data_IF_762783583842
#
_entry.id   IF_762783583842
#
_cell.length_a   1.000
_cell.length_b   1.000
_cell.length_c   1.000
_cell.angle_alpha   90.00
_cell.angle_beta   90.00
_cell.angle_gamma   90.00
#
_symmetry.space_group_name_H-M   'P 1'
#
loop_
_entity.id
_entity.type
_entity.pdbx_description
1 polymer ?
#
# COMPACT_ATOMS: atom_id res chain seq x y z
N UNK A 1 -45.67 13.01 4.84
CA UNK A 1 -46.40 14.04 4.56
C UNK A 1 -46.11 14.69 3.24
N UNK A 2 -46.91 14.84 2.46
CA UNK A 2 -46.00 15.49 1.07
C UNK A 2 -45.71 16.73 1.21
N UNK A 3 -44.56 17.60 1.22
CA UNK A 3 -44.53 19.23 0.97
C UNK A 3 -44.59 19.49 -0.45
N UNK A 4 -45.28 20.75 -0.79
CA UNK A 4 -45.45 21.23 -1.91
C UNK A 4 -43.52 22.06 -1.46
N UNK A 5 -43.07 22.96 -2.78
CA UNK A 5 -41.94 23.75 -2.86
C UNK A 5 -41.87 24.94 -2.35
N UNK A 6 -43.61 25.51 -1.74
CA UNK A 6 -44.10 27.02 -0.72
C UNK A 6 -44.27 26.57 0.70
N UNK A 7 -44.36 25.07 0.77
CA UNK A 7 -44.90 24.72 2.59
C UNK A 7 -43.53 24.62 2.94
N UNK A 8 -42.19 23.72 2.25
CA UNK A 8 -41.29 23.55 2.33
C UNK A 8 -40.38 24.92 3.22
N UNK A 9 -40.57 25.75 2.01
CA UNK A 9 -39.98 27.29 2.27
C UNK A 9 -40.42 27.69 3.42
N UNK A 10 -41.89 27.75 3.66
CA UNK A 10 -42.29 28.25 4.43
C UNK A 10 -41.65 27.30 5.96
N UNK A 11 -41.49 26.15 6.16
CA UNK A 11 -41.39 25.54 7.13
C UNK A 11 -40.21 25.78 7.69
N UNK A 12 -39.13 26.07 6.64
CA UNK A 12 -37.60 26.20 7.22
C UNK A 12 -37.63 27.73 7.41
N UNK A 13 -38.36 28.58 7.33
CA UNK A 13 -37.77 30.16 7.41
C UNK A 13 -38.52 30.22 8.96
N UNK A 14 -39.65 29.20 9.14
CA UNK A 14 -40.46 29.17 10.36
C UNK A 14 -39.46 28.70 11.79
N UNK A 15 -39.39 27.48 11.12
CA UNK A 15 -38.23 26.77 12.33
C UNK A 15 -36.50 26.98 12.13
N UNK A 16 -35.62 26.78 13.22
CA UNK A 16 -34.56 26.15 13.03
C UNK A 16 -34.23 25.04 12.49
N UNK A 17 -33.75 24.52 11.63
CA UNK A 17 -33.05 23.38 10.58
C UNK A 17 -33.08 22.44 11.32
N UNK A 18 -32.53 22.49 12.39
CA UNK A 18 -32.15 21.62 13.71
C UNK A 18 -33.36 20.67 13.72
N UNK A 19 -34.61 21.87 14.45
CA UNK A 19 -35.80 21.63 15.27
C UNK A 19 -36.53 20.75 13.83
N UNK A 20 -36.65 21.32 12.84
CA UNK A 20 -37.56 20.73 11.47
C UNK A 20 -36.78 19.44 11.04
N UNK A 21 -35.43 19.10 11.43
CA UNK A 21 -34.82 17.67 11.17
C UNK A 21 -34.84 16.70 12.07
N UNK A 22 -35.46 17.11 13.47
CA UNK A 22 -36.21 15.78 14.55
C UNK A 22 -37.55 15.88 14.12
N UNK A 23 -38.70 16.75 14.05
CA UNK A 23 -39.44 16.08 13.51
C UNK A 23 -39.70 15.42 12.15
N UNK A 24 -38.92 15.47 11.51
CA UNK A 24 -39.03 14.07 9.77
C UNK A 24 -38.09 13.53 10.32
N UNK A 25 -37.25 13.02 11.37
CA UNK A 25 -36.45 12.34 11.17
C UNK A 25 -35.21 12.21 10.31
N UNK A 26 -35.19 13.54 9.45
CA UNK A 26 -33.92 13.88 8.28
C UNK A 26 -32.56 14.30 8.79
N UNK A 27 -31.12 14.28 8.28
CA UNK A 27 -30.34 14.78 8.45
C UNK A 27 -30.22 16.47 7.99
N UNK A 28 -29.49 16.93 8.96
CA UNK A 28 -29.43 18.48 8.56
C UNK A 28 -28.78 18.58 7.06
N UNK A 29 -28.14 18.00 6.77
CA UNK A 29 -27.37 17.93 5.26
C UNK A 29 -28.72 16.97 4.18
N UNK A 30 -29.15 16.51 4.74
CA UNK A 30 -30.06 15.38 4.20
C UNK A 30 -31.56 16.53 4.00
N UNK A 31 -32.09 17.40 4.38
CA UNK A 31 -33.04 18.69 4.30
C UNK A 31 -32.35 19.88 3.86
N UNK A 32 -30.73 19.96 3.65
CA UNK A 32 -30.73 20.97 2.55
C UNK A 32 -30.26 20.85 1.21
N UNK A 33 -30.42 18.94 0.88
CA UNK A 33 -29.96 18.65 -0.18
C UNK A 33 -31.59 19.09 -1.01
N UNK A 34 -32.53 18.96 -0.11
CA UNK A 34 -34.00 19.43 -0.58
C UNK A 34 -34.12 20.49 -0.77
N UNK A 35 -33.99 21.30 0.04
CA UNK A 35 -33.79 22.58 -0.26
C UNK A 35 -33.11 23.06 -1.90
N UNK A 36 -32.05 22.49 -1.95
CA UNK A 36 -31.35 23.02 -2.69
C UNK A 36 -31.34 22.26 -4.22
N UNK A 37 -32.42 20.81 -3.87
CA UNK A 37 -32.58 20.24 -5.43
C UNK A 37 -34.09 21.26 -6.05
N UNK A 38 -34.54 22.32 -5.10
CA UNK A 38 -36.17 22.95 -5.08
C UNK A 38 -35.55 24.54 -5.56
N UNK A 39 -34.79 24.97 -5.22
CA UNK A 39 -34.01 26.14 -5.23
C UNK A 39 -34.69 26.79 -4.28
N UNK A 40 -34.94 26.15 -2.97
CA UNK A 40 -35.08 26.88 -1.78
C UNK A 40 -33.89 27.42 -1.20
N UNK A 41 -34.76 28.73 -0.91
CA UNK A 41 -33.23 29.65 0.03
C UNK A 41 -33.43 29.53 1.41
N UNK A 42 -32.36 29.14 2.01
CA UNK A 42 -32.26 29.06 3.42
C UNK A 42 -31.59 30.21 3.65
N UNK A 43 -32.60 30.69 5.75
CA UNK A 43 -31.54 31.00 6.74
C UNK A 43 -30.47 31.07 6.70
N UNK A 44 -29.57 32.41 6.47
CA UNK A 44 -27.85 32.34 6.51
C UNK A 44 -27.59 31.54 8.20
N UNK A 45 -26.59 31.67 8.38
CA UNK A 45 -25.75 31.49 9.42
C UNK A 45 -26.08 32.65 10.49
N UNK A 46 -27.01 32.51 11.61
CA UNK A 46 -27.19 33.30 12.65
C UNK A 46 -28.30 34.25 12.34
N UNK A 47 -29.15 33.70 11.48
CA UNK A 47 -30.56 34.24 11.22
C UNK A 47 -31.26 33.91 12.64
N UNK A 48 -31.42 32.57 13.32
CA UNK A 48 -32.30 33.13 14.27
C UNK A 48 -31.51 32.97 15.90
N UNK A 49 -30.20 33.18 15.87
CA UNK A 49 -29.56 34.17 17.02
C UNK A 49 -29.93 35.60 16.62
N UNK A 50 -30.17 36.40 15.47
CA UNK A 50 -30.04 37.33 15.79
C UNK A 50 -31.78 37.74 15.38
N UNK A 51 -32.86 36.91 15.83
CA UNK A 51 -34.09 36.97 15.73
C UNK A 51 -34.34 36.89 17.04
N UNK A 52 -33.91 36.13 17.77
CA UNK A 52 -33.54 35.82 19.49
C UNK A 52 -33.48 36.94 20.17
N UNK A 53 -32.40 37.57 19.48
CA UNK A 53 -31.30 38.83 19.93
C UNK A 53 -32.55 40.62 19.62
N UNK A 54 -33.59 40.11 18.71
CA UNK A 54 -34.41 41.23 18.55
C UNK A 54 -33.88 42.08 17.79
N UNK A 55 -32.90 41.55 16.91
CA UNK A 55 -32.23 42.26 15.70
C UNK A 55 -32.78 42.20 14.19
N UNK A 56 -32.66 42.94 13.41
CA UNK A 56 -33.55 43.18 12.20
C UNK A 56 -32.75 41.96 11.91
N UNK A 57 -33.97 41.50 10.47
CA UNK A 57 -33.34 40.22 10.27
C UNK A 57 -33.99 40.11 8.28
N UNK A 58 -32.93 40.30 7.70
CA UNK A 58 -33.67 39.91 5.81
C UNK A 58 -33.81 38.65 5.21
N UNK A 59 -35.79 38.33 5.07
CA UNK A 59 -36.19 37.15 4.23
C UNK A 59 -35.63 37.55 2.80
N UNK A 60 -35.18 36.17 2.84
CA UNK A 60 -34.84 36.23 0.85
C UNK A 60 -36.01 35.37 0.50
N UNK A 61 -37.16 36.15 -0.32
CA UNK A 61 -38.84 35.72 -1.00
C UNK A 61 -38.02 34.54 -1.86
N UNK A 62 -39.01 33.63 -1.99
CA UNK A 62 -39.04 32.27 -2.47
C UNK A 62 -39.11 32.69 -4.27
N UNK A 63 -38.06 31.96 -4.79
CA UNK A 63 -37.98 32.56 -6.52
C UNK A 63 -38.68 31.92 -7.01
N UNK A 64 -39.25 33.03 -7.90
CA UNK A 64 -40.57 32.27 -8.95
C UNK A 64 -39.81 31.42 -9.97
N UNK A 65 -38.68 31.41 -10.54
CA UNK A 65 -38.53 30.49 -11.59
C UNK A 65 -37.84 29.18 -11.11
N UNK A 66 -38.59 28.68 -11.23
CA UNK A 66 -38.18 26.86 -11.10
C UNK A 66 -38.81 25.68 -11.65
N UNK A 67 -37.51 25.41 -12.60
CA UNK A 67 -37.83 24.57 -13.95
C UNK A 67 -37.68 22.95 -13.45
N UNK A 68 -37.19 22.71 -12.11
CA UNK A 68 -36.94 21.59 -11.72
C UNK A 68 -38.44 20.26 -11.36
N UNK A 69 -37.32 19.51 -12.41
CA UNK A 69 -39.05 18.09 -12.14
C UNK A 69 -39.06 17.87 -10.91
N UNK A 70 -38.87 18.05 -9.81
CA UNK A 70 -39.17 18.01 -8.01
C UNK A 70 -40.23 18.58 -7.71
N UNK A 71 -41.39 18.38 -7.34
CA UNK A 71 -42.36 19.44 -6.87
C UNK A 71 -42.50 19.40 -5.72
N UNK A 72 -42.50 18.50 -4.96
CA UNK A 72 -43.23 18.24 -3.45
C UNK A 72 -42.02 17.09 -3.03
N UNK A 73 -41.64 17.38 -1.93
CA UNK A 73 -41.39 15.82 -0.64
C UNK A 73 -41.79 15.72 0.38
N UNK A 74 -41.78 14.04 -0.21
CA UNK A 74 -42.03 13.11 0.63
C UNK A 74 -41.58 13.62 2.33
N UNK A 75 -41.74 13.70 3.44
CA UNK A 75 -41.29 13.69 4.38
C UNK A 75 -42.09 12.90 5.48
N UNK A 76 -41.33 12.13 6.24
CA UNK A 76 -42.17 10.90 6.90
C UNK A 76 -42.08 12.06 8.42
N UNK A 77 -43.17 12.44 8.85
CA UNK A 77 -43.04 12.96 10.47
C UNK A 77 -42.38 11.72 11.38
N UNK A 78 -41.76 12.10 12.53
CA UNK A 78 -42.02 11.29 13.37
C UNK A 78 -41.97 11.85 14.52
N UNK A 79 -42.55 10.85 15.64
CA UNK A 79 -42.66 11.18 16.58
C UNK A 79 -41.27 11.85 17.42
N UNK A 80 -40.99 12.90 18.13
CA UNK A 80 -39.90 13.28 18.77
C UNK A 80 -39.44 12.15 19.80
N UNK A 81 -40.16 11.33 19.78
CA UNK A 81 -40.05 10.36 21.21
C UNK A 81 -39.64 9.18 20.58
N UNK A 82 -39.50 8.84 19.75
CA UNK A 82 -39.60 7.40 18.91
C UNK A 82 -38.35 7.76 17.81
N UNK A 83 -37.61 8.93 17.55
CA UNK A 83 -36.39 8.99 17.16
C UNK A 83 -35.30 8.85 18.46
N UNK A 84 -35.27 8.08 18.90
CA UNK A 84 -33.70 7.73 19.46
C UNK A 84 -32.66 7.85 18.29
N UNK A 85 -32.42 8.67 17.83
CA UNK A 85 -30.96 8.93 17.10
C UNK A 85 -30.44 8.61 18.20
N UNK A 86 -29.76 7.57 18.40
CA UNK A 86 -28.29 6.97 19.07
C UNK A 86 -27.15 8.34 18.12
N UNK A 87 -27.19 9.11 18.30
CA UNK A 87 -25.85 10.28 18.53
C UNK A 87 -25.14 9.56 19.88
N UNK A 88 -25.10 8.41 19.80
CA UNK A 88 -23.94 8.33 21.13
C UNK A 88 -22.56 8.95 20.15
N UNK A 89 -21.88 10.00 20.94
CA UNK A 89 -20.97 10.94 20.07
C UNK A 89 -19.76 9.61 19.73
N UNK A 90 -18.91 9.98 18.66
CA UNK A 90 -17.99 8.84 18.68
C UNK A 90 -17.28 9.10 19.96
N UNK A 91 -17.06 7.51 20.51
CA UNK A 91 -15.85 7.51 21.77
C UNK A 91 -14.94 8.10 21.42
N UNK A 92 -14.69 9.22 22.29
CA UNK A 92 -13.37 9.88 22.09
C UNK A 92 -12.62 9.13 23.26
N UNK A 93 -12.18 7.80 22.77
CA UNK A 93 -11.31 6.88 23.58
C UNK A 93 -9.99 7.94 23.84
N UNK A 94 -9.37 8.78 23.38
CA UNK A 94 -8.57 9.70 23.97
C UNK A 94 -8.76 10.50 25.02
N UNK A 95 -9.80 10.86 25.02
CA UNK A 95 -10.64 11.91 25.72
C UNK A 95 -10.86 11.57 26.92
N UNK A 96 -11.25 10.53 26.64
CA UNK A 96 -11.88 9.40 28.02
C UNK A 96 -10.25 8.70 28.98
N UNK A 97 -9.70 8.39 28.11
CA UNK A 97 -8.04 8.13 28.46
C UNK A 97 -7.42 8.86 29.35
N UNK A 98 -7.34 10.59 29.02
CA UNK A 98 -6.85 11.57 29.28
C UNK A 98 -7.46 11.71 30.78
N UNK A 99 -8.76 11.54 30.59
CA UNK A 99 -9.42 11.60 32.32
C UNK A 99 -9.46 10.88 32.90
N UNK A 100 -9.09 9.34 32.71
CA UNK A 100 -8.56 8.49 33.65
C UNK A 100 -6.99 8.88 33.97
N UNK A 101 -6.38 8.62 33.26
CA UNK A 101 -4.55 9.41 33.45
C UNK A 101 -4.84 10.41 34.53
N UNK A 102 -5.85 11.35 34.38
CA UNK A 102 -5.74 12.85 35.22
C UNK A 102 -6.01 12.44 36.64
N UNK A 103 -7.09 11.42 36.82
CA UNK A 103 -7.99 10.68 38.08
C UNK A 103 -7.12 9.98 38.92
N UNK A 104 -5.82 9.13 38.34
CA UNK A 104 -5.45 8.34 38.83
C UNK A 104 -4.09 9.09 39.76
N UNK A 105 -2.82 9.47 38.78
CA UNK A 105 -2.01 10.22 39.57
C UNK A 105 -1.47 11.34 38.57
N UNK A 106 -2.31 12.51 39.27
CA UNK A 106 -2.09 14.74 39.00
C UNK A 106 -1.06 14.55 38.74
N UNK A 107 -0.10 14.37 39.82
CA UNK A 107 1.55 14.73 40.07
C UNK A 107 2.47 14.06 38.88
N UNK A 108 2.12 13.54 38.47
CA UNK A 108 2.90 12.61 36.94
C UNK A 108 3.27 13.63 36.18
N UNK A 109 2.18 13.86 35.48
CA UNK A 109 2.50 14.71 34.45
C UNK A 109 2.33 16.03 35.27
N UNK A 110 2.85 16.96 35.75
CA UNK A 110 2.67 18.41 36.63
C UNK A 110 4.40 18.73 35.59
N UNK A 111 4.55 19.56 34.62
CA UNK A 111 5.45 19.85 34.66
C UNK A 111 6.46 20.68 35.70
N UNK A 112 7.46 20.52 36.75
CA UNK A 112 8.42 21.74 37.23
C UNK A 112 9.06 22.43 36.73
N UNK A 113 8.86 24.06 37.14
CA UNK A 113 9.55 25.46 36.31
C UNK A 113 10.75 25.28 36.22
N UNK A 114 11.57 24.78 37.35
CA UNK A 114 13.09 24.39 37.63
C UNK A 114 13.51 22.90 37.42
N UNK A 115 14.23 22.98 36.62
CA UNK A 115 15.00 21.81 35.82
C UNK A 115 15.77 21.16 36.69
N UNK A 116 15.60 20.30 37.93
CA UNK A 116 16.50 19.23 38.47
C UNK A 116 17.18 18.46 38.09
N UNK A 117 18.50 18.26 37.40
CA UNK A 117 18.21 17.56 36.63
C UNK A 117 19.16 16.49 37.51
N UNK A 118 18.54 15.32 38.28
CA UNK A 118 18.70 14.28 38.23
C UNK A 118 19.49 12.82 37.37
N UNK A 119 18.39 12.89 36.77
CA UNK A 119 18.14 11.92 35.39
C UNK A 119 19.74 11.70 35.16
N UNK A 120 20.42 10.90 34.91
CA UNK A 120 21.57 10.76 33.91
C UNK A 120 21.64 11.09 32.36
N UNK A 121 20.37 10.90 31.72
CA UNK A 121 20.41 11.26 30.44
C UNK A 121 19.99 12.99 30.16
N UNK A 122 19.29 13.65 30.94
CA UNK A 122 19.01 14.76 30.71
C UNK A 122 20.41 15.83 31.30
N UNK A 123 21.21 15.10 31.85
CA UNK A 123 22.34 15.63 32.56
C UNK A 123 23.30 15.42 31.15
N UNK A 124 23.42 14.39 30.53
CA UNK A 124 23.99 14.38 29.85
C UNK A 124 23.45 15.29 27.98
N UNK A 125 22.29 15.05 27.54
CA UNK A 125 21.76 15.59 26.75
C UNK A 125 21.74 17.07 27.33
N UNK A 126 21.75 17.84 28.39
CA UNK A 126 22.25 19.18 28.43
C UNK A 126 23.79 19.50 28.30
N UNK A 127 24.45 18.68 28.58
CA UNK A 127 26.38 18.92 28.64
C UNK A 127 26.53 18.98 27.16
N UNK A 128 25.44 18.37 26.17
CA UNK A 128 25.97 17.93 24.80
C UNK A 128 25.60 19.26 24.19
N UNK A 129 24.65 19.78 24.42
CA UNK A 129 23.68 21.01 23.94
C UNK A 129 24.65 22.13 24.34
N UNK A 130 25.31 22.06 25.50
CA UNK A 130 26.29 23.53 25.63
C UNK A 130 27.53 23.31 25.13
N UNK A 131 27.97 22.45 24.66
CA UNK A 131 29.11 22.54 23.46
C UNK A 131 29.21 22.76 22.45
N UNK A 132 27.38 22.51 22.06
CA UNK A 132 27.31 22.52 20.70
C UNK A 132 27.04 24.39 20.37
N UNK A 133 26.31 25.47 21.50
CA UNK A 133 26.47 26.52 21.32
C UNK A 133 27.47 27.26 20.87
N UNK A 134 27.68 28.33 20.28
CA UNK A 134 28.87 29.39 19.44
C UNK A 134 29.24 30.40 20.81
N UNK A 135 28.55 30.24 21.86
CA UNK A 135 29.18 31.02 23.12
C UNK A 135 29.78 30.73 23.92
N UNK A 136 29.86 29.39 23.73
CA UNK A 136 30.36 28.12 24.78
C UNK A 136 31.49 27.71 24.08
N UNK A 137 31.98 28.08 22.97
CA UNK A 137 33.43 27.85 21.83
C UNK A 137 33.92 29.06 22.46
N UNK A 138 33.99 30.25 23.42
CA UNK A 138 35.17 31.19 24.10
C UNK A 138 35.37 31.23 25.83
N UNK A 139 34.93 29.99 25.98
CA UNK A 139 34.95 30.16 27.60
C UNK A 139 35.59 28.22 28.07
N UNK A 140 36.15 27.70 27.99
CA UNK A 140 36.60 26.81 27.88
C UNK A 140 36.30 26.06 28.93
N UNK A 141 36.67 26.95 30.37
CA UNK A 141 37.03 26.46 32.14
C UNK A 141 35.16 26.61 32.27
N UNK A 142 34.40 26.50 31.51
CA UNK A 142 32.70 26.60 32.08
C UNK A 142 32.42 25.41 31.71
N UNK A 143 33.16 24.68 30.88
CA UNK A 143 32.99 23.20 30.28
C UNK A 143 32.64 22.18 30.92
N UNK A 144 33.32 21.70 32.11
CA UNK A 144 33.05 20.90 33.09
C UNK A 144 32.05 20.96 34.15
N UNK A 145 31.08 19.85 34.03
CA UNK A 145 30.18 19.69 34.93
C UNK A 145 30.64 18.07 35.54
N UNK A 146 31.38 18.70 37.03
CA UNK A 146 31.86 17.58 37.69
C UNK A 146 31.21 16.13 37.75
N UNK A 147 29.57 15.90 37.19
CA UNK A 147 29.44 14.74 37.59
C UNK A 147 29.18 14.49 35.69
N UNK A 148 29.95 13.56 35.55
CA UNK A 148 30.35 12.99 34.22
C UNK A 148 29.46 11.78 34.64
N UNK A 149 27.83 11.69 33.49
CA UNK A 149 27.29 10.08 33.53
C UNK A 149 28.14 8.77 32.91
N UNK A 150 27.93 7.80 33.42
CA UNK A 150 28.55 6.99 32.63
C UNK A 150 27.86 6.28 30.79
N UNK A 151 26.81 6.80 30.97
CA UNK A 151 25.53 6.59 29.95
C UNK A 151 26.01 7.37 28.46
N UNK A 152 26.20 8.10 28.65
CA UNK A 152 27.06 9.00 27.40
C UNK A 152 25.60 9.33 25.89
N UNK A 153 24.34 8.63 26.31
CA UNK A 153 23.27 8.94 25.56
C UNK A 153 23.08 10.36 25.72
N UNK A 154 22.04 10.71 24.68
CA UNK A 154 21.93 12.12 24.85
C UNK A 154 19.69 12.04 23.98
N UNK A 155 19.30 12.68 24.72
CA UNK A 155 17.75 13.02 24.42
C UNK A 155 17.83 13.87 22.51
N UNK A 156 16.85 13.54 21.75
CA UNK A 156 16.52 13.97 20.67
C UNK A 156 15.80 15.52 20.52
N UNK A 157 16.54 16.67 20.64
CA UNK A 157 16.69 17.80 21.26
C UNK A 157 16.94 19.00 20.27
N UNK A 158 16.10 19.40 19.32
CA UNK A 158 16.95 20.37 18.74
C UNK A 158 15.97 21.73 18.84
N UNK A 159 16.74 22.53 20.00
CA UNK A 159 15.95 24.04 20.46
C UNK A 159 17.49 24.91 20.71
N UNK A 160 16.60 26.26 20.98
CA UNK A 160 17.81 27.09 21.12
C UNK A 160 18.36 27.55 22.26
N UNK A 161 19.26 28.06 22.74
CA UNK A 161 19.97 27.46 24.22
C UNK A 161 18.70 28.10 25.07
N UNK A 162 18.14 29.47 24.67
CA UNK A 162 17.35 29.78 25.89
C UNK A 162 16.10 28.64 26.54
N UNK A 163 15.52 27.94 24.69
CA UNK A 163 14.42 26.54 25.26
C UNK A 163 14.94 25.33 26.02
N UNK A 164 16.52 24.94 26.34
CA UNK A 164 17.33 24.19 26.89
C UNK A 164 16.75 23.57 28.00
N UNK A 165 16.44 24.19 29.07
CA UNK A 165 15.77 24.28 30.26
C UNK A 165 14.35 23.59 29.99
N UNK A 166 13.47 24.45 29.33
CA UNK A 166 12.27 24.16 29.44
C UNK A 166 12.26 22.55 28.61
N UNK A 167 12.93 22.33 27.29
CA UNK A 167 12.58 21.26 26.64
C UNK A 167 12.89 19.89 27.34
N UNK A 168 13.87 20.46 28.26
CA UNK A 168 14.23 19.04 29.12
C UNK A 168 13.40 18.77 30.53
N UNK A 169 13.10 19.83 30.81
CA UNK A 169 11.74 19.97 31.77
C UNK A 169 10.79 18.45 31.35
N UNK A 170 10.10 19.08 30.01
CA UNK A 170 9.01 18.20 29.47
C UNK A 170 9.91 17.38 29.27
N UNK A 171 10.57 16.82 28.32
CA UNK A 171 10.85 15.50 28.34
C UNK A 171 11.43 14.86 29.44
N UNK A 172 11.57 15.10 30.92
CA UNK A 172 12.15 14.38 32.07
C UNK A 172 10.39 14.19 33.13
N UNK A 173 9.51 15.11 32.47
CA UNK A 173 8.57 14.48 32.77
C UNK A 173 7.60 13.45 32.12
N UNK A 174 7.56 13.84 31.00
CA UNK A 174 7.16 12.70 30.29
C UNK A 174 7.97 11.17 30.54
N UNK A 175 9.46 11.38 30.31
CA UNK A 175 10.07 10.07 30.92
C UNK A 175 9.11 9.17 32.40
N UNK A 176 9.95 10.11 33.28
CA UNK A 176 8.71 9.75 34.10
C UNK A 176 7.23 8.98 34.26
N UNK A 177 6.70 10.41 33.65
CA UNK A 177 5.01 9.21 33.90
C UNK A 177 5.11 8.32 32.93
N UNK A 178 5.59 7.62 31.70
CA UNK A 178 6.11 6.86 31.30
C UNK A 178 6.62 5.15 31.86
N UNK A 179 7.69 5.87 32.87
CA UNK A 179 8.16 5.13 33.80
C UNK A 179 7.04 4.27 34.69
N UNK A 180 6.46 5.41 35.41
CA UNK A 180 5.64 5.21 36.47
C UNK A 180 4.59 4.02 35.59
N UNK A 181 4.01 4.81 34.48
CA UNK A 181 3.24 3.02 34.08
C UNK A 181 3.44 2.13 33.17
N UNK A 182 5.07 1.67 33.37
CA UNK A 182 5.29 0.74 32.68
C UNK A 182 5.98 0.49 31.61
N UNK A 183 6.19 1.51 30.86
CA UNK A 183 6.65 2.00 30.09
C UNK A 183 8.20 1.95 29.46
N UNK A 184 8.85 1.78 28.97
CA UNK A 184 10.43 1.64 28.54
C UNK A 184 10.68 2.73 27.81
N UNK A 185 12.40 3.23 27.79
CA UNK A 185 12.74 4.40 26.96
C UNK A 185 13.65 3.05 26.46
N UNK A 186 14.27 3.99 25.14
CA UNK A 186 15.37 3.55 24.54
C UNK A 186 15.88 4.79 23.48
N UNK A 187 17.49 4.55 23.75
CA UNK A 187 18.10 5.05 22.85
C UNK A 187 18.45 4.62 21.19
N UNK A 188 18.59 5.00 20.80
CA UNK A 188 19.48 4.53 19.33
C UNK A 188 20.50 5.71 18.48
N UNK A 189 21.42 5.61 18.40
CA UNK A 189 22.31 6.58 17.25
C UNK A 189 21.63 7.84 17.53
N UNK A 190 21.39 8.34 18.87
CA UNK A 190 21.10 9.99 19.39
C UNK A 190 19.53 10.10 18.86
N UNK A 191 18.97 9.27 18.74
CA UNK A 191 17.48 9.10 18.57
C UNK A 191 16.88 8.45 19.77
N UNK A 192 15.55 9.03 20.14
CA UNK A 192 15.02 8.44 21.61
C UNK A 192 13.77 7.91 20.71
N UNK A 193 13.43 7.39 21.87
CA UNK A 193 11.91 5.55 21.34
C UNK A 193 11.63 5.93 22.58
N UNK A 194 10.83 5.92 22.64
CA UNK A 194 9.21 5.29 23.48
C UNK A 194 8.82 3.90 23.27
N UNK A 195 8.84 2.76 23.98
CA UNK A 195 8.49 1.46 23.97
C UNK A 195 7.30 0.90 24.62
N UNK A 196 6.09 1.26 23.98
CA UNK A 196 5.21 1.08 24.83
C UNK A 196 4.12 -0.21 24.26
N UNK A 197 3.89 -1.22 25.13
CA UNK A 197 3.15 -2.21 24.38
C UNK A 197 4.05 -3.08 23.22
N UNK A 198 5.39 -2.84 23.15
CA UNK A 198 6.40 -3.83 22.38
C UNK A 198 6.73 -2.67 20.88
N UNK A 199 5.56 -1.44 20.92
CA UNK A 199 5.67 -1.07 19.64
C UNK A 199 6.84 0.51 20.34
N UNK A 200 7.65 0.96 19.21
CA UNK A 200 8.63 1.60 19.07
C UNK A 200 7.86 3.30 18.31
N UNK A 201 7.84 4.07 19.45
CA UNK A 201 7.88 5.41 18.83
C UNK A 201 9.30 6.74 18.82
N UNK A 202 9.47 6.99 17.59
CA UNK A 202 10.43 8.00 17.75
C UNK A 202 9.75 9.10 18.18
N UNK A 203 10.49 9.63 19.29
CA UNK A 203 10.03 11.07 19.64
C UNK A 203 11.33 12.11 19.65
N UNK A 204 10.77 13.63 19.03
CA UNK A 204 11.91 14.41 19.64
C UNK A 204 11.31 15.79 19.98
N UNK A 205 11.96 16.73 20.20
CA UNK A 205 11.37 17.92 20.79
C UNK A 205 12.29 18.82 19.81
N UNK A 206 11.55 19.67 18.47
CA UNK A 206 12.06 20.90 18.14
C UNK A 206 11.13 22.66 18.23
N UNK A 207 11.93 23.52 17.91
CA UNK A 207 11.63 24.46 17.98
C UNK A 207 11.50 25.55 16.86
N UNK A 208 10.30 26.02 16.85
CA UNK A 208 9.83 26.60 15.44
C UNK A 208 10.89 27.52 15.00
N UNK A 209 11.25 27.35 14.02
CA UNK A 209 12.05 29.02 13.08
C UNK A 209 10.97 29.61 12.87
N UNK A 210 11.08 30.96 12.62
CA UNK A 210 10.28 31.77 12.43
C UNK A 210 11.61 32.62 11.16
N UNK A 211 10.66 33.20 9.96
CA UNK A 211 11.40 33.96 8.83
C UNK A 211 12.52 34.72 9.52
N UNK A 212 13.14 35.20 9.82
CA UNK A 212 14.04 36.53 10.07
C UNK A 212 13.33 37.49 9.56
N UNK A 213 12.81 38.77 10.01
CA UNK A 213 12.28 39.96 9.42
C UNK A 213 12.77 40.96 8.56
N UNK A 214 14.50 40.82 9.52
CA UNK A 214 15.56 41.56 8.98
C UNK A 214 16.01 40.88 7.25
N UNK A 215 15.60 39.95 7.20
CA UNK A 215 16.39 39.20 5.93
C UNK A 215 16.62 39.81 4.88
N UNK A 216 17.38 40.12 3.66
CA UNK A 216 17.15 40.77 2.35
C UNK A 216 16.62 39.75 1.17
N UNK A 217 16.50 39.02 1.94
CA UNK A 217 15.89 37.65 0.77
C UNK A 217 14.89 37.10 1.80
N UNK A 218 13.46 37.17 0.94
CA UNK A 218 12.27 36.86 1.77
C UNK A 218 12.25 35.34 1.85
N UNK A 219 13.38 34.02 0.89
CA UNK A 219 13.21 32.86 0.77
C UNK A 219 14.85 32.64 1.02
N UNK A 220 15.55 33.34 2.15
CA UNK A 220 16.39 32.39 2.93
C UNK A 220 16.28 31.77 4.11
N UNK A 221 15.82 30.78 3.87
CA UNK A 221 15.48 29.89 5.58
C UNK A 221 16.75 29.40 5.94
N UNK A 222 17.74 29.85 5.69
CA UNK A 222 19.42 29.86 6.38
C UNK A 222 19.63 30.87 7.70
N UNK A 223 19.24 32.51 7.57
CA UNK A 223 18.97 33.11 8.79
C UNK A 223 17.98 33.30 9.38
N UNK A 224 16.54 31.63 9.96
CA UNK A 224 15.29 32.12 10.63
C UNK A 224 15.91 31.87 11.93
N UNK A 225 15.08 32.58 12.91
CA UNK A 225 15.64 33.21 14.43
C UNK A 225 14.38 32.16 15.41
N UNK A 226 14.68 31.39 15.99
CA UNK A 226 14.44 30.38 16.54
C UNK A 226 12.88 31.49 17.44
N UNK A 227 12.08 30.85 17.84
CA UNK A 227 10.82 31.55 17.92
C UNK A 227 10.33 31.42 19.47
N UNK A 228 10.68 30.24 20.30
CA UNK A 228 10.41 29.86 21.81
C UNK A 228 9.52 29.30 21.66
N UNK A 229 8.75 28.26 20.91
CA UNK A 229 7.62 27.92 20.41
C UNK A 229 8.08 26.11 20.00
N UNK A 230 7.44 25.43 21.00
CA UNK A 230 8.49 23.96 21.01
C UNK A 230 7.60 23.16 20.53
N UNK A 231 7.80 22.06 19.72
CA UNK A 231 7.36 20.97 18.74
C UNK A 231 7.38 19.94 19.39
N UNK A 232 6.77 19.20 19.92
CA UNK A 232 6.92 17.81 20.04
C UNK A 232 6.61 16.92 19.39
N UNK A 233 7.30 15.85 18.98
CA UNK A 233 7.19 14.94 17.66
C UNK A 233 7.10 13.57 17.59
N UNK A 234 5.92 12.60 17.22
CA UNK A 234 6.20 11.54 17.28
C UNK A 234 5.84 10.49 16.21
N UNK A 235 6.89 9.61 16.11
CA UNK A 235 6.73 9.45 14.84
C UNK A 235 6.72 7.19 15.07
N UNK A 236 6.26 7.35 14.10
CA UNK A 236 5.67 4.98 14.02
C UNK A 236 5.61 4.78 12.79
N UNK A 237 5.60 3.42 12.90
CA UNK A 237 5.42 2.72 11.64
C UNK A 237 3.89 2.16 11.99
N UNK A 238 3.11 2.10 10.55
CA UNK A 238 1.61 2.15 10.79
C UNK A 238 2.17 0.99 9.41
N UNK A 239 1.93 -0.31 9.18
CA UNK A 239 2.40 -1.06 8.35
C UNK A 239 3.99 -0.43 7.27
N UNK A 240 3.21 -0.36 6.25
CA UNK A 240 4.91 -0.41 5.11
C UNK A 240 5.25 1.32 5.89
N UNK A 241 4.38 2.12 5.95
CA UNK A 241 4.31 3.76 6.08
C UNK A 241 5.13 4.60 7.42
N UNK A 242 6.15 5.33 7.76
CA UNK A 242 6.13 5.98 8.33
C UNK A 242 5.09 7.12 8.34
N UNK A 243 4.33 7.29 9.73
CA UNK A 243 3.80 8.31 10.31
C UNK A 243 4.29 9.28 11.17
N UNK A 244 3.45 10.79 10.99
CA UNK A 244 4.42 10.77 12.11
C UNK A 244 2.80 12.25 12.84
N UNK A 245 2.98 12.61 14.56
CA UNK A 245 2.01 13.43 14.60
C UNK A 245 2.57 14.25 15.56
N UNK A 246 2.29 15.61 15.96
CA UNK A 246 3.21 16.80 16.63
C UNK A 246 1.96 17.24 17.54
N UNK A 247 2.27 17.46 18.59
CA UNK A 247 2.09 18.03 19.65
C UNK A 247 2.76 19.87 19.67
N UNK A 248 2.16 21.03 19.46
CA UNK A 248 2.98 22.43 19.14
C UNK A 248 2.52 23.27 20.32
N UNK A 249 3.23 24.34 20.83
CA UNK A 249 2.81 25.36 21.79
C UNK A 249 1.84 26.07 20.47
N UNK A 250 0.53 26.84 21.11
CA UNK A 250 -0.09 27.57 20.51
C UNK A 250 -0.10 28.96 21.50
N UNK A 251 -1.04 29.67 20.96
CA UNK A 251 -0.92 30.80 21.96
C UNK A 251 -1.75 30.69 23.37
N UNK A 252 -2.62 29.47 23.33
CA UNK A 252 -3.27 29.57 24.30
C UNK A 252 -3.11 28.18 25.39
N UNK A 253 -2.45 27.08 24.29
CA UNK A 253 -1.56 25.98 24.90
C UNK A 253 -0.44 25.98 24.79
N UNK A 254 0.34 25.56 26.49
CA UNK A 254 1.56 24.87 25.90
C UNK A 254 2.08 23.71 25.84
N UNK A 255 3.05 22.99 25.52
CA UNK A 255 3.35 21.26 25.75
C UNK A 255 3.40 20.92 27.19
N UNK A 256 3.46 21.43 28.12
CA UNK A 256 3.01 21.06 29.53
C UNK A 256 1.75 20.99 29.71
N UNK A 257 0.85 21.40 28.80
CA UNK A 257 -0.33 21.10 29.56
C UNK A 257 -0.53 19.65 28.68
N UNK A 258 -0.36 19.51 27.65
CA UNK A 258 -0.32 18.27 26.38
C UNK A 258 0.19 16.91 27.30
N UNK A 259 1.46 16.69 28.02
CA UNK A 259 1.47 15.94 28.29
C UNK A 259 0.93 14.33 28.38
N UNK A 260 -0.59 14.85 29.49
CA UNK A 260 -1.05 13.75 29.16
C UNK A 260 -2.29 12.96 27.78
N UNK A 261 -2.58 13.97 27.22
CA UNK A 261 -2.54 13.95 25.68
C UNK A 261 -1.53 13.30 24.92
N UNK A 262 -0.45 12.92 25.05
CA UNK A 262 0.61 12.93 24.75
C UNK A 262 0.92 11.41 25.06
N UNK A 263 0.53 11.34 26.07
CA UNK A 263 1.04 9.48 26.63
C UNK A 263 -0.34 8.55 26.24
N UNK A 264 -1.22 9.25 26.46
CA UNK A 264 -2.83 9.20 26.15
C UNK A 264 -2.88 8.56 24.45
N UNK A 265 -2.32 9.48 23.69
CA UNK A 265 -1.91 8.78 22.30
C UNK A 265 -0.85 8.51 22.22
N UNK A 266 0.14 7.76 22.79
CA UNK A 266 1.03 7.01 22.32
C UNK A 266 0.49 5.38 23.01
N UNK A 267 -0.43 5.05 24.24
CA UNK A 267 -0.77 4.12 24.47
C UNK A 267 -2.42 3.61 23.42
N UNK A 268 -3.03 4.57 22.99
CA UNK A 268 -4.21 4.15 22.18
C UNK A 268 -3.42 3.60 20.72
N UNK A 269 -2.26 4.47 20.36
CA UNK A 269 -1.76 3.99 18.86
C UNK A 269 -1.03 2.92 18.70
N UNK A 270 -0.25 2.79 20.22
CA UNK A 270 -0.09 0.94 20.61
C UNK A 270 -0.59 -0.04 19.98
N UNK A 271 -1.64 0.09 20.74
CA UNK A 271 -2.67 -0.52 20.18
C UNK A 271 -3.44 -1.18 19.09
N UNK A 272 -3.39 0.18 18.16
CA UNK A 272 -4.15 0.22 16.85
C UNK A 272 -3.12 -0.73 16.22
N UNK A 273 -1.90 0.08 16.19
CA UNK A 273 -0.41 -0.62 15.40
C UNK A 273 -0.06 -1.94 15.41
N UNK A 274 -0.55 -2.98 16.89
CA UNK A 274 -0.06 -3.93 17.20
C UNK A 274 -1.21 -4.49 16.66
N UNK A 275 -2.51 -4.26 16.41
CA UNK A 275 -4.09 -4.82 15.57
C UNK A 275 -3.76 -5.02 14.57
N UNK A 276 -2.86 -3.59 13.80
CA UNK A 276 -2.49 -3.73 12.17
C UNK A 276 -1.42 -4.75 12.32
N UNK A 277 -0.41 -5.15 12.84
CA UNK A 277 0.73 -5.89 13.12
C UNK A 277 -0.08 -7.71 12.45
N UNK A 278 -0.85 -7.65 13.69
CA UNK A 278 -1.77 -8.94 13.57
C UNK A 278 -2.27 -9.65 12.21
N UNK A 279 -2.93 -8.40 11.61
CA UNK A 279 -3.74 -8.38 10.40
C UNK A 279 -2.77 -8.68 8.97
N UNK A 280 -1.70 -7.98 9.28
CA UNK A 280 -0.72 -7.69 8.04
C UNK A 280 -0.04 -9.67 8.12
N UNK A 281 0.18 -9.90 9.09
CA UNK A 281 0.79 -11.19 9.55
C UNK A 281 -0.17 -12.26 8.29
N UNK A 282 -1.14 -12.06 9.43
CA UNK A 282 -2.42 -13.05 8.84
C UNK A 282 -2.77 -12.95 7.03
N UNK A 283 -2.62 -11.92 6.98
CA UNK A 283 -2.51 -11.48 5.06
C UNK A 283 -1.86 -12.37 4.75
N UNK A 284 -0.19 -11.76 5.29
CA UNK A 284 0.52 -12.58 4.96
C UNK A 284 0.78 -14.30 4.43
N UNK A 285 0.51 -14.28 5.49
CA UNK A 285 0.50 -16.35 5.60
C UNK A 285 -0.71 -16.24 4.61
N UNK A 286 -1.97 -15.76 4.35
CA UNK A 286 -2.55 -16.02 3.52
C UNK A 286 -2.41 -16.02 1.82
N UNK A 287 -1.29 -15.12 1.78
CA UNK A 287 -0.46 -14.63 0.26
C UNK A 287 0.43 -16.11 0.37
N UNK A 288 0.65 -16.02 1.65
CA UNK A 288 1.90 -17.50 1.11
C UNK A 288 1.32 -18.78 0.33
N UNK A 289 0.06 -19.14 1.64
CA UNK A 289 -0.86 -20.25 0.69
C UNK A 289 -1.74 -20.28 -0.50
N UNK A 290 -1.73 -18.93 -1.04
CA UNK A 290 -2.58 -18.74 -1.98
C UNK A 290 -1.23 -18.59 -3.21
N UNK A 291 0.01 -18.34 -2.81
CA UNK A 291 0.96 -18.60 -4.28
C UNK A 291 1.09 -19.61 -4.22
N UNK A 292 1.50 -20.49 -3.93
CA UNK A 292 1.78 -21.92 -3.00
C UNK A 292 0.73 -22.77 -4.01
N UNK A 293 -0.26 -22.57 -3.79
CA UNK A 293 -1.65 -23.17 -4.60
C UNK A 293 -1.35 -22.54 -5.81
N UNK A 294 -0.83 -21.69 -6.21
CA UNK A 294 -0.72 -21.18 -7.92
C UNK A 294 0.27 -21.83 -8.65
N UNK A 295 1.38 -21.96 -7.88
CA UNK A 295 2.98 -22.53 -8.27
C UNK A 295 2.21 -23.86 -8.38
N UNK A 296 1.84 -24.58 -7.83
CA UNK A 296 1.39 -25.99 -8.02
C UNK A 296 0.61 -26.61 -8.87
N UNK A 297 -0.83 -25.84 -9.09
CA UNK A 297 -1.26 -25.23 -10.26
C UNK A 297 -0.87 -25.10 -11.93
N UNK A 298 0.03 -24.47 -11.78
CA UNK A 298 0.91 -23.65 -12.80
C UNK A 298 1.77 -25.07 -13.26
N UNK A 299 2.51 -25.75 -12.30
CA UNK A 299 3.51 -27.21 -12.13
C UNK A 299 2.16 -28.02 -12.91
N UNK A 300 1.22 -28.13 -12.21
CA UNK A 300 0.29 -29.33 -13.00
C UNK A 300 -0.35 -29.18 -14.48
N UNK A 301 -0.27 -27.90 -14.66
CA UNK A 301 -1.15 -27.53 -16.45
C UNK A 301 0.38 -27.80 -17.21
N UNK A 302 2.04 -27.44 -16.49
CA UNK A 302 2.81 -27.48 -17.48
C UNK A 302 3.18 -29.01 -17.90
N UNK A 303 2.93 -29.59 -16.76
CA UNK A 303 2.92 -31.05 -17.00
C UNK A 303 2.35 -31.58 -17.94
N UNK A 304 0.71 -31.28 -17.30
CA UNK A 304 -0.29 -31.87 -18.51
C UNK A 304 0.15 -31.48 -20.39
N UNK A 305 0.35 -29.89 -20.13
CA UNK A 305 0.72 -29.64 -21.37
C UNK A 305 1.35 -30.15 -22.10
N UNK A 306 3.28 -30.36 -21.44
CA UNK A 306 3.66 -31.08 -21.87
C UNK A 306 3.46 -32.93 -22.15
N UNK A 307 2.89 -33.39 -21.76
CA UNK A 307 2.11 -34.84 -21.97
C UNK A 307 1.19 -34.93 -23.24
N UNK A 308 0.86 -33.95 -23.41
CA UNK A 308 -0.44 -33.53 -24.15
C UNK A 308 0.55 -33.34 -25.83
N UNK A 309 2.14 -32.67 -25.47
CA UNK A 309 2.81 -32.61 -26.55
C UNK A 309 3.28 -33.70 -27.18
N UNK A 310 3.69 -34.67 -26.27
CA UNK A 310 4.79 -35.72 -26.62
C UNK A 310 3.55 -37.02 -27.12
N UNK A 311 2.11 -36.72 -26.86
CA UNK A 311 1.23 -37.33 -27.25
C UNK A 311 0.66 -37.23 -28.75
N UNK A 312 0.86 -36.02 -28.70
CA UNK A 312 0.32 -35.09 -30.29
C UNK A 312 1.64 -35.81 -31.04
N UNK A 313 2.94 -35.70 -30.41
CA UNK A 313 4.39 -36.33 -31.29
C UNK A 313 4.20 -37.43 -31.77
N UNK A 314 3.32 -38.50 -30.87
CA UNK A 314 3.69 -39.41 -31.20
C UNK A 314 2.76 -40.20 -31.96
N UNK A 315 1.44 -39.14 -31.92
CA UNK A 315 0.48 -39.92 -33.24
C UNK A 315 0.93 -39.04 -33.67
N UNK A 316 1.77 -38.24 -34.43
CA UNK A 316 2.38 -37.61 -35.98
C UNK A 316 2.92 -38.50 -36.37
N UNK A 317 3.97 -39.53 -35.58
CA UNK A 317 5.08 -39.94 -35.63
C UNK A 317 4.01 -41.37 -36.40
N UNK A 318 3.45 -42.26 -36.02
CA UNK A 318 2.58 -43.18 -36.73
C UNK A 318 2.02 -42.91 -37.59
N UNK A 319 1.19 -41.77 -37.64
CA UNK A 319 0.57 -41.38 -38.82
C UNK A 319 2.02 -41.40 -40.10
N UNK A 320 2.95 -40.75 -39.74
CA UNK A 320 3.67 -40.69 -40.71
C UNK A 320 4.39 -42.34 -41.46
N UNK A 321 4.66 -43.08 -40.20
CA UNK A 321 4.66 -44.60 -40.15
C UNK A 321 3.78 -45.13 -41.26
N UNK A 322 2.58 -44.51 -41.17
CA UNK A 322 1.74 -45.15 -41.83
C UNK A 322 1.43 -44.92 -43.40
N UNK A 323 1.81 -43.44 -43.66
CA UNK A 323 1.85 -43.03 -44.40
C UNK A 323 2.88 -43.59 -45.72
N UNK A 324 4.16 -44.07 -45.20
CA UNK A 324 5.66 -44.35 -45.78
C UNK A 324 4.94 -46.22 -46.01
N UNK A 325 4.27 -46.89 -44.94
CA UNK A 325 3.95 -48.25 -44.78
C UNK A 325 2.95 -48.40 -46.45
N UNK A 326 1.78 -47.28 -46.73
CA UNK A 326 1.04 -47.15 -47.54
C UNK A 326 1.93 -47.12 -48.66
N UNK A 327 2.71 -46.57 -48.58
CA UNK A 327 3.87 -46.05 -50.10
C UNK A 327 4.21 -47.26 -50.48
N UNK A 328 4.75 -47.52 -49.79
CA UNK A 328 5.30 -48.88 -49.96
C UNK A 328 4.66 -50.06 -50.44
N UNK A 329 3.31 -49.90 -49.79
CA UNK A 329 2.71 -51.21 -50.35
C UNK A 329 2.21 -50.86 -52.02
N UNK A 330 1.56 -49.73 -52.19
CA UNK A 330 1.22 -49.20 -53.60
C UNK A 330 2.36 -49.52 -54.52
N UNK A 331 3.67 -49.02 -53.98
CA UNK A 331 4.58 -49.57 -55.12
C UNK A 331 5.17 -50.94 -54.95
N UNK A 332 4.75 -51.91 -54.19
CA UNK A 332 5.16 -53.47 -54.50
C UNK A 332 4.06 -53.63 -55.49
N UNK A 333 2.69 -53.15 -55.34
CA UNK A 333 1.62 -53.52 -56.35
C UNK A 333 1.82 -53.06 -57.64
N UNK A 334 2.55 -52.33 -57.87
CA UNK A 334 3.09 -51.70 -59.07
C UNK A 334 4.48 -52.32 -59.98
N UNK A 335 4.98 -53.03 -58.85
CA UNK A 335 6.05 -53.93 -58.99
C UNK A 335 5.55 -54.69 -60.22
N UNK A 336 4.86 -55.38 -58.89
CA UNK A 336 4.53 -56.95 -59.11
C UNK A 336 3.47 -56.94 -60.74
N UNK A 337 2.83 -55.83 -61.28
CA UNK A 337 1.99 -55.29 -62.39
C UNK A 337 3.13 -55.20 -63.39
N UNK A 338 4.03 -54.80 -63.09
CA UNK A 338 5.31 -54.61 -64.06
C UNK A 338 6.07 -56.03 -64.65
N UNK A 339 5.84 -56.80 -63.92
CA UNK A 339 7.06 -58.27 -63.62
C UNK A 339 8.30 -57.83 -63.62
N UNK A 340 8.80 -56.75 -62.84
CA UNK A 340 9.69 -56.21 -62.96
C UNK A 340 10.41 -57.21 -61.14
N UNK A 341 11.62 -57.82 -61.61
CA UNK A 341 12.14 -58.15 -60.66
C UNK A 341 13.94 -58.12 -60.74
N UNK A 342 13.77 -56.89 -60.03
CA UNK A 342 15.17 -56.14 -59.75
C UNK A 342 15.27 -56.52 -58.52
N UNK A 343 16.68 -57.29 -58.16
CA UNK A 343 17.29 -57.68 -56.53
C UNK A 343 17.32 -56.60 -55.70
N UNK A 344 18.06 -55.62 -56.72
CA UNK A 344 18.29 -54.50 -55.62
C UNK A 344 17.40 -53.31 -55.15
N UNK A 345 16.19 -53.55 -55.68
CA UNK A 345 14.82 -52.97 -55.64
C UNK A 345 14.48 -53.79 -54.37
N UNK A 346 14.31 -54.58 -54.21
CA UNK A 346 13.41 -55.70 -53.16
C UNK A 346 14.62 -55.43 -51.69
N UNK A 347 15.79 -55.06 -52.20
CA UNK A 347 16.39 -54.46 -50.68
C UNK A 347 15.80 -53.31 -50.14
N UNK A 348 15.83 -52.48 -51.31
CA UNK A 348 15.68 -51.29 -50.78
C UNK A 348 14.17 -51.00 -50.25
N UNK A 349 13.25 -52.27 -50.64
CA UNK A 349 11.47 -52.19 -50.15
C UNK A 349 11.68 -52.84 -48.56
N UNK A 350 12.73 -53.44 -48.39
CA UNK A 350 13.39 -54.02 -46.81
C UNK A 350 13.37 -52.99 -46.26
N UNK A 351 14.66 -52.07 -46.87
CA UNK A 351 15.00 -51.07 -46.22
C UNK A 351 13.76 -49.69 -45.43
N UNK A 352 12.98 -49.93 -46.50
CA UNK A 352 11.73 -48.66 -46.60
C UNK A 352 11.17 -49.40 -45.15
N UNK A 353 10.14 -50.72 -45.23
CA UNK A 353 10.00 -51.31 -44.26
C UNK A 353 10.67 -51.52 -42.46
N UNK A 354 11.86 -50.95 -42.61
CA UNK A 354 12.67 -51.28 -41.72
C UNK A 354 12.82 -49.47 -41.33
N UNK A 355 12.62 -48.79 -42.09
CA UNK A 355 12.58 -47.17 -41.23
C UNK A 355 11.07 -46.96 -40.82
N UNK A 356 10.17 -47.53 -41.65
CA UNK A 356 8.53 -47.47 -41.44
C UNK A 356 8.04 -47.87 -39.83
N UNK A 357 9.36 -49.35 -39.46
CA UNK A 357 8.94 -49.50 -38.05
C UNK A 357 9.89 -48.80 -37.10
N UNK A 358 11.03 -48.20 -37.84
CA UNK A 358 11.95 -47.55 -36.78
C UNK A 358 11.26 -46.09 -36.51
N UNK A 359 10.24 -45.42 -37.25
CA UNK A 359 9.52 -44.15 -36.84
C UNK A 359 7.80 -44.61 -36.02
N UNK A 360 7.47 -45.55 -36.21
CA UNK A 360 6.07 -46.37 -35.81
C UNK A 360 6.37 -46.11 -33.86
N UNK A 361 6.09 -45.11 -33.21
CA UNK A 361 6.34 -45.40 -32.00
C UNK A 361 6.12 -46.11 -31.06
N UNK A 362 5.12 -47.78 -31.91
CA UNK A 362 4.53 -48.61 -30.89
C UNK A 362 5.05 -49.87 -31.47
N UNK A 363 6.68 -50.42 -32.59
CA UNK A 363 7.78 -50.95 -32.66
C UNK A 363 9.00 -50.54 -32.46
N UNK A 364 9.33 -49.22 -32.86
CA UNK A 364 10.42 -48.17 -32.39
C UNK A 364 11.67 -49.29 -32.59
N UNK A 365 11.88 -50.29 -33.46
CA UNK A 365 12.68 -50.94 -33.83
C UNK A 365 14.37 -49.72 -33.71
N UNK A 366 15.27 -50.46 -33.44
CA UNK A 366 16.44 -49.44 -33.51
C UNK A 366 17.16 -49.48 -34.56
N UNK A 367 17.50 -48.52 -35.20
CA UNK A 367 18.63 -48.35 -36.68
C UNK A 367 19.89 -48.07 -36.16
N UNK A 368 20.55 -48.62 -37.31
CA UNK A 368 22.45 -48.43 -36.95
C UNK A 368 22.48 -47.18 -37.10
N UNK A 369 22.23 -46.05 -37.71
CA UNK A 369 22.43 -45.30 -38.40
C UNK A 369 21.34 -43.71 -37.71
N UNK A 370 20.11 -44.09 -37.62
CA UNK A 370 19.35 -43.13 -37.02
C UNK A 370 18.52 -43.28 -35.70
N UNK A 371 19.01 -41.85 -35.02
CA UNK A 371 18.87 -42.08 -33.81
C UNK A 371 17.50 -41.48 -33.06
N UNK A 372 17.05 -41.08 -31.79
CA UNK A 372 16.10 -40.32 -31.27
C UNK A 372 16.07 -39.32 -32.15
N UNK A 373 16.67 -38.35 -31.99
CA UNK A 373 16.84 -37.03 -32.61
C UNK A 373 16.09 -37.14 -33.88
N UNK A 374 16.77 -37.89 -34.66
CA UNK A 374 16.44 -38.09 -36.30
C UNK A 374 14.77 -37.87 -36.78
N UNK A 375 14.03 -38.91 -35.48
CA UNK A 375 12.69 -38.95 -36.02
C UNK A 375 11.90 -37.93 -35.32
N UNK A 376 12.52 -36.50 -34.81
CA UNK A 376 11.55 -35.28 -34.27
C UNK A 376 12.02 -34.64 -35.91
N UNK A 377 13.46 -34.62 -36.19
CA UNK A 377 13.28 -33.49 -37.82
C UNK A 377 12.63 -34.41 -38.69
N UNK A 378 12.38 -35.49 -38.94
CA UNK A 378 11.37 -36.19 -40.03
C UNK A 378 9.75 -35.78 -39.43
N UNK A 379 9.29 -35.47 -38.63
CA UNK A 379 8.40 -34.82 -38.31
C UNK A 379 8.08 -33.28 -38.27
N UNK A 380 9.00 -32.53 -37.84
CA UNK A 380 9.34 -30.89 -37.60
C UNK A 380 10.08 -30.87 -38.88
N UNK A 381 9.75 -30.52 -40.29
CA UNK A 381 10.44 -29.75 -40.98
C UNK A 381 11.03 -29.03 -40.59
N UNK A 382 11.82 -28.74 -40.73
CA UNK A 382 12.38 -27.07 -40.49
C UNK A 382 12.06 -25.73 -40.90
N UNK A 383 11.45 -25.46 -39.60
CA UNK A 383 10.85 -23.80 -40.01
C UNK A 383 12.17 -23.40 -39.96
N UNK A 384 12.09 -22.44 -40.82
CA UNK A 384 13.46 -21.49 -41.41
C UNK A 384 13.90 -21.08 -39.94
N UNK A 385 14.11 -20.90 -39.47
CA UNK A 385 15.15 -20.68 -38.47
C UNK A 385 15.43 -18.80 -38.70
N UNK A 386 14.20 -18.04 -38.17
CA UNK A 386 14.61 -16.93 -38.64
C UNK A 386 16.01 -16.53 -37.68
N UNK A 387 17.17 -16.64 -38.10
CA UNK A 387 18.16 -16.13 -37.64
C UNK A 387 18.73 -14.80 -38.11
N UNK A 388 18.23 -14.01 -37.43
CA UNK A 388 19.15 -12.75 -37.42
C UNK A 388 19.97 -13.00 -37.58
N UNK A 389 21.19 -12.72 -38.43
CA UNK A 389 22.38 -12.35 -39.13
C UNK A 389 23.06 -14.07 -39.68
N UNK A 390 23.25 -13.21 -40.82
CA UNK A 390 23.74 -14.39 -42.16
C UNK A 390 24.87 -14.95 -41.89
N UNK A 391 25.06 -16.33 -42.19
CA UNK A 391 25.81 -17.01 -42.66
C UNK A 391 25.57 -18.08 -44.16
N UNK A 392 25.60 -17.67 -45.32
CA UNK A 392 24.93 -18.11 -46.59
C UNK A 392 26.14 -18.95 -46.72
N UNK A 393 26.10 -20.43 -46.15
CA UNK A 393 26.81 -21.94 -47.43
C UNK A 393 26.15 -21.82 -48.61
N UNK A 394 26.65 -21.42 -49.48
CA UNK A 394 26.55 -22.54 -50.52
C UNK A 394 26.89 -23.67 -50.33
N UNK A 395 26.20 -25.14 -50.95
CA UNK A 395 26.61 -26.24 -50.98
C UNK A 395 26.28 -26.99 -50.06
N UNK A 396 24.69 -27.51 -50.09
CA UNK A 396 24.67 -28.89 -51.41
C UNK A 396 23.34 -28.56 -52.24
N UNK A 397 23.55 -28.69 -53.73
CA UNK A 397 22.79 -29.01 -54.34
C UNK A 397 22.15 -30.59 -54.09
N UNK A 398 20.75 -30.46 -53.56
CA UNK A 398 20.15 -31.53 -53.58
C UNK A 398 20.49 -32.29 -55.02
N UNK A 399 21.37 -33.34 -55.65
CA UNK A 399 21.61 -33.90 -56.41
C UNK A 399 20.06 -34.54 -56.81
N UNK A 400 19.54 -33.84 -58.16
CA UNK A 400 17.85 -34.17 -58.55
C UNK A 400 18.11 -35.80 -58.42
N UNK A 401 18.93 -37.16 -58.09
CA UNK A 401 18.99 -38.30 -57.49
C UNK A 401 17.85 -38.79 -56.77
N UNK A 402 16.75 -38.54 -57.11
CA UNK A 402 15.92 -39.16 -56.71
C UNK A 402 15.62 -40.72 -57.11
N UNK A 403 16.20 -41.44 -56.48
CA UNK A 403 16.30 -43.41 -56.95
C UNK A 403 14.20 -43.53 -57.49
N UNK A 404 13.14 -42.98 -56.64
CA UNK A 404 11.95 -43.06 -56.96
C UNK A 404 11.62 -42.66 -58.00
N UNK A 405 12.17 -41.84 -59.10
CA UNK A 405 11.63 -40.47 -59.46
C UNK A 405 12.15 -40.86 -61.19
N UNK A 406 12.98 -42.07 -61.02
CA UNK A 406 13.14 -41.96 -62.49
C UNK A 406 12.35 -42.55 -63.65
N UNK A 407 11.25 -42.37 -64.20
CA UNK A 407 10.39 -42.62 -64.81
C UNK A 407 10.96 -44.15 -65.83
N UNK A 408 10.25 -45.07 -65.76
CA UNK A 408 10.19 -46.47 -66.45
C UNK A 408 10.79 -46.41 -67.79
N UNK A 409 10.25 -45.71 -68.71
CA UNK A 409 11.13 -45.42 -69.93
C UNK A 409 12.68 -45.13 -70.29
N UNK A 410 13.58 -44.46 -69.13
CA UNK A 410 14.75 -44.61 -69.07
C UNK A 410 15.71 -45.12 -68.13
N UNK A 411 15.19 -46.79 -68.15
CA UNK A 411 15.60 -48.27 -67.44
C UNK A 411 16.33 -48.61 -68.32
N UNK A 412 16.01 -48.73 -69.89
CA UNK A 412 16.87 -49.46 -71.57
C UNK A 412 17.55 -48.17 -71.70
N UNK A 413 18.56 -48.45 -71.35
CA UNK A 413 20.14 -48.08 -72.34
C UNK A 413 21.55 -48.73 -71.62
#
# INVERSE_FOLDING_TARGET
>A
MKLTRKELYDLVWSEPMTTVCKHFGISDNGLRKHCKSMNIPTPPLGYWAKLQSQKEVEIIPLPSEYEGKKQSVDLKEVDPNDVIVDLVPPVNKQGDLEKLLLSENPDWYRVQEVLYAKDALIIDTKEKLRGTFETAKNNDYLKRNPYKSKIKETLDVYVANVSVDRALSIFSTIIKAMNNRGHSLRIDSDKTFFVVNEEEFRVNITERKKQNPNSSNPRDNYNNIFSGELHFNIFYHYGYWEKSTSYKDTSYTKLEDKIVAIIAYCEIKSEEIKEKRIEDEKERIKREEEERKREEFKAKQKAELKEFQNLFTMAERLHKANILRNYIYTYEEYLQKMEITDEEMLQKIEWAKEKADWLDPFISKSDKYLDHYDKDEIIQPDCPKQNSWAHQSYYEKSSGYNFWAQPWWKKKR
#
